data_IF_277008214618
#
_entry.id   IF_277008214618
#
_cell.length_a   1.000
_cell.length_b   1.000
_cell.length_c   1.000
_cell.angle_alpha   90.00
_cell.angle_beta   90.00
_cell.angle_gamma   90.00
#
_symmetry.space_group_name_H-M   'P 1'
#
loop_
_entity.id
_entity.type
_entity.pdbx_description
1 polymer ?
#
# COMPACT_ATOMS: atom_id res chain seq x y z
N UNK A 1 -19.25 -43.76 2.71
CA UNK A 1 -17.90 -44.26 2.28
C UNK A 1 -17.28 -43.27 1.06
N UNK A 2 -17.81 -42.81 0.05
CA UNK A 2 -17.31 -42.01 -0.51
C UNK A 2 -17.08 -40.26 -0.07
N UNK A 3 -17.61 -40.06 1.00
CA UNK A 3 -17.51 -38.64 1.53
C UNK A 3 -16.47 -38.44 2.42
N UNK A 4 -15.85 -39.77 2.73
CA UNK A 4 -14.57 -39.78 3.75
C UNK A 4 -13.22 -39.76 2.75
N UNK A 5 -13.62 -40.59 1.93
CA UNK A 5 -12.26 -40.40 0.43
C UNK A 5 -12.13 -39.16 -0.01
N UNK A 6 -12.99 -38.28 -0.14
CA UNK A 6 -12.99 -37.26 -0.53
C UNK A 6 -12.44 -36.02 0.03
N UNK A 7 -12.83 -36.34 1.76
CA UNK A 7 -12.21 -35.37 2.56
C UNK A 7 -10.60 -36.25 2.73
N UNK A 8 -9.80 -37.01 2.52
CA UNK A 8 -8.55 -37.57 2.41
C UNK A 8 -7.31 -37.32 1.32
N UNK A 9 -8.67 -36.96 0.19
CA UNK A 9 -8.46 -36.78 -1.39
C UNK A 9 -7.64 -35.25 -1.15
N UNK A 10 -8.81 -34.52 -0.20
CA UNK A 10 -8.76 -32.56 -0.03
C UNK A 10 -7.74 -32.50 1.05
N UNK A 11 -7.09 -33.56 1.69
CA UNK A 11 -5.76 -33.60 2.66
C UNK A 11 -4.77 -33.73 2.39
N UNK A 12 -4.78 -34.71 1.07
CA UNK A 12 -3.92 -35.16 -0.07
C UNK A 12 -3.19 -34.29 -0.59
N UNK A 13 -4.26 -33.28 -1.35
CA UNK A 13 -4.11 -32.59 -2.48
C UNK A 13 -3.49 -30.88 -1.32
N UNK A 14 -3.90 -31.05 -0.63
CA UNK A 14 -3.33 -30.02 -0.05
C UNK A 14 -1.94 -29.66 0.99
N UNK A 15 -1.10 -30.93 0.78
CA UNK A 15 0.15 -31.55 1.21
C UNK A 15 1.10 -31.15 0.33
N UNK A 16 0.73 -30.49 -0.97
CA UNK A 16 1.79 -30.84 -2.20
C UNK A 16 2.14 -29.07 -2.63
N UNK A 17 1.77 -28.21 -1.53
CA UNK A 17 2.19 -26.89 -2.44
C UNK A 17 2.02 -25.82 -1.39
N UNK A 18 2.36 -26.43 0.02
CA UNK A 18 2.81 -25.14 0.72
C UNK A 18 4.80 -26.00 1.38
N UNK A 19 5.70 -24.45 1.16
CA UNK A 19 6.73 -25.11 1.91
C UNK A 19 6.80 -25.50 3.45
N UNK A 20 6.51 -26.65 3.26
CA UNK A 20 6.90 -26.85 5.18
C UNK A 20 7.82 -26.53 5.96
N UNK A 21 9.21 -25.90 5.43
CA UNK A 21 10.02 -25.43 5.67
C UNK A 21 10.28 -24.28 6.51
N UNK A 22 10.36 -24.16 7.80
CA UNK A 22 10.64 -22.67 8.20
C UNK A 22 11.77 -21.92 8.03
N UNK A 23 12.65 -22.57 7.14
CA UNK A 23 13.70 -21.78 6.50
C UNK A 23 13.59 -21.11 5.37
N UNK A 24 13.04 -22.03 4.35
CA UNK A 24 12.04 -21.39 3.35
C UNK A 24 11.15 -20.44 3.40
N UNK A 25 10.31 -20.34 4.18
CA UNK A 25 9.53 -19.84 4.55
C UNK A 25 10.46 -17.76 5.17
N UNK A 26 11.38 -18.50 6.05
CA UNK A 26 11.78 -17.23 6.54
C UNK A 26 12.49 -16.53 5.26
N UNK A 27 13.50 -16.96 4.51
CA UNK A 27 13.63 -16.49 3.19
C UNK A 27 12.67 -15.90 2.22
N UNK A 28 11.56 -16.31 2.41
CA UNK A 28 10.78 -15.82 1.53
C UNK A 28 9.96 -14.21 1.73
N UNK A 29 10.04 -14.64 3.82
CA UNK A 29 9.93 -13.26 4.13
C UNK A 29 10.74 -12.02 4.11
N UNK A 30 12.23 -12.34 3.99
CA UNK A 30 13.08 -11.34 3.88
C UNK A 30 13.05 -10.45 2.31
N UNK A 31 13.03 -11.61 1.80
CA UNK A 31 12.81 -11.64 0.00
C UNK A 31 11.64 -10.45 -0.14
N UNK A 32 10.34 -10.80 0.64
CA UNK A 32 9.18 -9.74 0.25
C UNK A 32 9.01 -8.36 0.94
N UNK A 33 9.81 -8.77 2.36
CA UNK A 33 10.33 -7.53 3.30
C UNK A 33 11.64 -6.77 1.99
N UNK A 34 12.61 -6.79 1.55
CA UNK A 34 13.24 -6.26 0.66
C UNK A 34 12.38 -5.51 -0.18
N UNK A 35 11.23 -6.32 -1.07
CA UNK A 35 10.71 -6.06 -2.21
C UNK A 35 9.41 -5.27 -1.64
N UNK A 36 9.45 -4.82 -0.48
CA UNK A 36 7.98 -3.93 -0.38
C UNK A 36 9.19 -2.53 0.23
N UNK A 37 9.99 -2.77 0.49
CA UNK A 37 10.63 -1.85 0.71
C UNK A 37 11.38 -1.13 -0.10
N UNK A 38 11.68 -1.57 -1.36
CA UNK A 38 12.08 -1.26 -2.56
C UNK A 38 11.05 -0.46 -3.45
N UNK A 39 9.63 -0.87 -3.55
CA UNK A 39 8.47 -0.50 -3.36
C UNK A 39 8.05 0.83 -2.91
N UNK A 40 7.93 1.27 -1.64
CA UNK A 40 8.35 2.33 -0.62
C UNK A 40 9.55 3.70 -1.12
N UNK A 41 10.29 2.85 -1.23
CA UNK A 41 11.28 3.67 -2.14
C UNK A 41 11.22 3.88 -3.29
N UNK A 42 10.52 3.50 -4.34
CA UNK A 42 10.63 3.91 -5.79
C UNK A 42 8.85 4.78 -5.55
N UNK A 43 7.54 4.84 -4.81
CA UNK A 43 6.84 5.17 -4.40
C UNK A 43 7.06 6.91 -3.86
N UNK A 44 7.85 6.94 -2.76
CA UNK A 44 8.23 8.25 -2.31
C UNK A 44 8.77 9.33 -3.40
N UNK A 45 9.23 9.31 -3.72
CA UNK A 45 9.68 10.19 -5.12
C UNK A 45 8.75 10.82 -5.63
N UNK A 46 7.83 9.55 -6.60
CA UNK A 46 6.71 9.98 -7.01
C UNK A 46 5.53 10.76 -6.29
N UNK A 47 5.50 11.11 -4.69
CA UNK A 47 4.40 11.25 -4.56
C UNK A 47 5.05 12.55 -4.32
N UNK A 48 6.69 12.82 -4.04
CA UNK A 48 7.05 14.21 -3.29
C UNK A 48 7.13 15.02 -4.92
N UNK A 49 6.91 14.31 -6.23
CA UNK A 49 6.98 14.86 -7.66
C UNK A 49 5.47 15.41 -7.87
N UNK A 50 4.92 14.72 -7.42
CA UNK A 50 3.02 14.58 -7.53
C UNK A 50 2.92 16.21 -6.36
N UNK A 51 3.10 16.13 -5.46
CA UNK A 51 2.94 17.49 -4.26
C UNK A 51 3.89 18.88 -4.98
N UNK A 52 5.01 18.47 -5.98
CA UNK A 52 5.86 19.52 -6.22
C UNK A 52 4.99 20.18 -7.11
N UNK A 53 4.37 19.57 -8.08
CA UNK A 53 3.30 19.65 -9.42
C UNK A 53 2.00 20.30 -8.87
N UNK A 54 1.37 19.74 -8.01
CA UNK A 54 0.45 20.64 -6.67
C UNK A 54 0.70 21.93 -6.77
N UNK A 55 1.73 22.33 -5.90
CA UNK A 55 2.20 23.57 -5.72
C UNK A 55 2.39 24.33 -6.70
N UNK A 56 2.88 23.84 -7.90
CA UNK A 56 3.08 24.29 -9.21
C UNK A 56 1.78 25.04 -9.99
N UNK A 57 0.84 24.12 -9.94
CA UNK A 57 -0.01 24.82 -11.03
C UNK A 57 -1.18 25.35 -10.17
N UNK A 58 -1.54 25.24 -8.55
CA UNK A 58 -1.79 26.30 -7.57
C UNK A 58 -1.17 27.46 -7.48
N UNK A 59 -0.10 27.70 -7.29
CA UNK A 59 0.45 28.68 -7.77
C UNK A 59 0.44 29.96 -8.72
N UNK A 60 0.99 29.07 -10.01
CA UNK A 60 1.41 29.51 -11.56
C UNK A 60 0.02 29.59 -12.07
N UNK A 61 -0.71 28.78 -12.28
CA UNK A 61 -1.97 28.68 -12.89
C UNK A 61 -1.17 27.68 -13.79
N UNK A 62 -1.97 27.83 -15.17
CA UNK A 62 -1.51 26.89 -15.98
C UNK A 62 -1.73 25.16 -15.83
N UNK A 63 -2.95 25.33 -15.90
CA UNK A 63 -3.29 23.46 -15.37
C UNK A 63 -3.13 22.60 -16.70
N UNK A 64 -3.32 22.85 -17.68
CA UNK A 64 -3.20 22.54 -19.21
C UNK A 64 -1.80 21.68 -19.39
N UNK A 65 -0.80 22.33 -19.27
CA UNK A 65 0.75 21.95 -19.15
C UNK A 65 1.20 20.72 -18.08
N UNK A 66 0.48 20.89 -17.14
CA UNK A 66 0.71 20.04 -15.65
C UNK A 66 -0.13 18.61 -16.09
N UNK A 67 -1.82 18.91 -16.73
CA UNK A 67 -2.40 17.43 -17.04
C UNK A 67 -1.56 15.86 -17.13
N UNK A 68 -0.96 16.29 -18.70
CA UNK A 68 -0.22 15.22 -18.95
C UNK A 68 0.95 14.66 -18.02
N UNK A 69 1.64 15.17 -17.51
CA UNK A 69 2.69 14.69 -16.48
C UNK A 69 1.76 13.90 -15.19
N UNK A 70 1.19 14.72 -14.83
CA UNK A 70 0.60 14.85 -13.73
C UNK A 70 -0.55 13.29 -13.76
N UNK A 71 -1.13 12.93 -14.47
CA UNK A 71 -1.86 11.72 -15.12
C UNK A 71 -0.76 10.61 -15.44
N UNK A 72 0.74 10.36 -15.07
CA UNK A 72 1.52 10.15 -16.37
C UNK A 72 2.08 9.49 -14.30
N UNK A 73 2.48 10.69 -14.07
CA UNK A 73 2.93 10.36 -12.26
C UNK A 73 1.57 9.18 -11.40
N UNK A 74 0.41 9.84 -11.57
CA UNK A 74 -0.68 9.50 -10.61
C UNK A 74 -1.16 8.19 -11.15
N UNK A 75 -0.60 7.60 -12.04
CA UNK A 75 -1.10 6.14 -12.60
C UNK A 75 -0.12 5.33 -12.53
N UNK A 76 1.78 5.60 -12.43
CA UNK A 76 2.49 5.02 -11.81
C UNK A 76 2.72 4.90 -10.39
N UNK A 77 2.58 5.87 -9.67
CA UNK A 77 2.46 5.75 -7.75
C UNK A 77 1.33 4.59 -7.87
N UNK A 78 -0.23 4.76 -8.68
CA UNK A 78 -1.20 3.80 -8.46
C UNK A 78 -0.84 2.40 -8.62
N UNK A 79 -0.11 2.47 -9.39
CA UNK A 79 0.53 0.85 -9.78
C UNK A 79 1.10 0.56 -8.84
N UNK A 80 2.29 1.08 -8.52
CA UNK A 80 3.32 0.61 -7.53
C UNK A 80 2.27 0.13 -6.23
N UNK A 81 1.08 1.44 -5.73
CA UNK A 81 0.95 1.52 -4.39
C UNK A 81 -0.48 0.03 -4.40
N UNK A 82 -0.70 -0.11 -5.61
CA UNK A 82 -1.58 -1.63 -5.69
C UNK A 82 -0.78 -2.41 -5.44
N UNK A 83 0.21 -2.58 -6.04
CA UNK A 83 1.45 -3.47 -6.15
C UNK A 83 1.84 -3.86 -4.51
N UNK A 84 2.70 -2.76 -3.96
CA UNK A 84 2.40 -2.96 -2.43
C UNK A 84 1.56 -3.42 -1.33
N UNK A 85 0.45 -2.81 -2.02
CA UNK A 85 -1.21 -3.61 -1.10
C UNK A 85 -0.72 -4.89 -1.19
N UNK A 86 -0.75 -5.72 -2.65
CA UNK A 86 -1.09 -7.70 -3.55
C UNK A 86 0.86 -7.83 -2.38
N UNK A 87 1.66 -7.18 -2.32
CA UNK A 87 2.91 -7.73 -1.81
C UNK A 87 2.40 -7.23 0.09
N UNK A 88 1.70 -7.12 0.91
CA UNK A 88 1.60 -6.84 2.30
C UNK A 88 0.49 -8.07 2.50
N UNK A 89 -0.73 -8.05 1.20
CA UNK A 89 -1.38 -9.90 1.79
C UNK A 89 -0.29 -10.28 1.89
N UNK A 90 0.82 -10.78 0.78
CA UNK A 90 1.42 -12.29 0.49
C UNK A 90 1.84 -12.35 2.16
N UNK A 91 2.81 -10.85 1.91
CA UNK A 91 3.26 -11.32 3.48
C UNK A 91 2.89 -11.75 4.64
N UNK A 92 1.57 -11.20 4.61
CA UNK A 92 0.83 -11.51 6.09
C UNK A 92 0.22 -12.89 6.33
N UNK A 93 -0.03 -13.64 4.94
CA UNK A 93 0.00 -14.95 4.52
C UNK A 93 1.29 -15.75 4.82
N UNK A 94 2.50 -15.48 5.02
CA UNK A 94 3.60 -16.49 4.55
C UNK A 94 3.78 -15.90 6.26
N UNK A 95 3.80 -14.80 6.81
CA UNK A 95 3.59 -14.43 8.71
C UNK A 95 3.15 -15.64 8.69
N UNK A 96 1.18 -15.57 8.44
CA UNK A 96 0.97 -17.00 9.08
C UNK A 96 0.97 -18.22 8.98
N UNK A 97 2.13 -18.63 7.60
CA UNK A 97 1.87 -19.94 7.83
C UNK A 97 3.38 -20.18 8.33
N UNK A 98 4.26 -19.26 8.74
CA UNK A 98 5.28 -19.24 9.70
C UNK A 98 4.94 -19.66 10.61
N UNK A 99 3.91 -18.81 11.51
CA UNK A 99 3.87 -18.80 13.09
C UNK A 99 2.85 -19.95 13.11
N UNK A 100 2.27 -20.61 11.86
CA UNK A 100 1.67 -21.64 11.98
C UNK A 100 2.30 -23.25 12.11
N UNK A 101 3.69 -23.16 11.47
CA UNK A 101 4.72 -24.55 11.70
C UNK A 101 5.68 -24.09 12.73
N UNK A 102 5.53 -23.11 13.47
CA UNK A 102 6.19 -23.01 14.50
C UNK A 102 5.50 -23.70 15.77
N UNK A 103 4.17 -23.36 15.68
CA UNK A 103 2.70 -23.97 16.59
C UNK A 103 3.12 -25.32 16.55
N UNK A 104 3.00 -26.08 15.30
CA UNK A 104 2.97 -27.11 14.82
C UNK A 104 4.45 -28.01 15.01
N UNK A 105 5.55 -27.34 15.19
CA UNK A 105 6.93 -28.19 15.72
C UNK A 105 6.36 -28.39 16.88
N UNK A 106 6.06 -27.43 17.89
CA UNK A 106 6.15 -26.95 19.49
C UNK A 106 5.45 -28.24 20.12
N UNK A 107 3.90 -28.69 19.15
CA UNK A 107 2.75 -29.20 19.80
C UNK A 107 3.45 -30.63 19.57
N UNK A 108 4.34 -31.01 18.39
CA UNK A 108 5.23 -32.09 18.06
C UNK A 108 6.30 -32.49 19.14
N UNK A 109 6.95 -31.22 19.77
CA UNK A 109 8.21 -31.83 20.57
C UNK A 109 7.64 -31.85 22.15
N UNK A 110 6.45 -31.43 22.34
CA UNK A 110 5.80 -31.39 23.42
C UNK A 110 5.52 -32.63 23.60
N UNK A 111 4.42 -33.18 22.40
CA UNK A 111 3.87 -34.96 22.22
C UNK A 111 4.93 -35.89 22.25
N UNK A 112 6.67 -35.24 21.98
CA UNK A 112 7.64 -36.49 22.10
C UNK A 112 7.88 -36.45 23.40
N UNK A 113 8.48 -34.97 24.61
CA UNK A 113 8.56 -35.37 25.57
C UNK A 113 8.11 -35.74 26.33
N UNK A 114 6.26 -35.78 26.11
CA UNK A 114 5.18 -36.05 27.44
C UNK A 114 5.29 -37.51 27.68
N UNK A 115 6.15 -38.61 26.68
CA UNK A 115 5.71 -39.52 26.83
C UNK A 115 6.84 -40.65 27.75
N UNK A 116 7.81 -40.04 27.67
CA UNK A 116 9.38 -40.77 28.24
C UNK A 116 9.60 -40.32 29.54
N UNK A 117 9.65 -38.70 29.94
CA UNK A 117 10.17 -38.31 31.44
C UNK A 117 8.74 -38.43 32.07
N UNK A 118 7.97 -38.38 31.92
CA UNK A 118 6.67 -38.74 33.40
C UNK A 118 6.66 -40.14 33.53
N UNK A 119 8.06 -41.20 33.59
CA UNK A 119 7.80 -42.96 34.11
C UNK A 119 9.52 -42.81 34.79
N UNK A 120 9.95 -41.26 34.83
CA UNK A 120 11.33 -41.35 35.80
C UNK A 120 11.50 -40.34 36.33
N UNK A 121 11.27 -40.10 37.69
CA UNK A 121 10.89 -39.17 38.88
C UNK A 121 12.90 -38.57 38.75
N UNK A 122 12.80 -37.14 38.54
CA UNK A 122 13.48 -36.65 39.11
C UNK A 122 13.56 -35.37 39.10
N UNK A 123 13.46 -34.40 40.37
CA UNK A 123 13.32 -33.11 39.99
C UNK A 123 14.75 -32.04 39.71
N UNK A 124 14.65 -31.38 38.22
CA UNK A 124 15.74 -30.78 38.24
C UNK A 124 15.16 -29.80 37.34
N UNK A 125 14.84 -28.54 37.27
CA UNK A 125 14.70 -27.51 36.09
C UNK A 125 14.49 -27.87 34.97
N UNK A 126 13.09 -27.24 34.26
CA UNK A 126 12.51 -26.74 33.04
C UNK A 126 13.88 -27.06 32.16
N UNK A 127 14.46 -27.35 31.41
CA UNK A 127 15.48 -27.42 30.05
C UNK A 127 15.55 -26.94 28.80
N UNK A 128 15.29 -25.53 29.21
CA UNK A 128 14.93 -24.89 27.27
C UNK A 128 13.71 -24.38 27.02
N UNK A 129 13.88 -23.30 27.73
CA UNK A 129 13.26 -22.11 26.87
C UNK A 129 13.70 -22.19 25.81
N UNK A 130 14.74 -22.48 24.60
CA UNK A 130 15.29 -22.28 23.88
C UNK A 130 15.61 -21.12 23.05
N UNK A 131 17.01 -20.61 23.47
CA UNK A 131 17.11 -19.27 22.37
C UNK A 131 16.05 -19.25 21.43
N UNK A 132 16.06 -20.69 20.21
CA UNK A 132 15.13 -20.11 19.14
C UNK A 132 13.69 -19.72 19.79
N UNK A 133 12.88 -19.72 21.01
CA UNK A 133 12.01 -19.33 21.55
C UNK A 133 12.19 -18.09 21.61
N UNK A 134 12.49 -17.28 22.10
CA UNK A 134 13.32 -15.67 22.39
C UNK A 134 13.80 -15.00 21.00
N UNK A 135 14.31 -16.01 19.94
CA UNK A 135 14.34 -15.40 19.00
C UNK A 135 13.36 -15.38 17.84
N UNK A 136 12.28 -16.22 18.01
CA UNK A 136 11.14 -16.42 17.09
C UNK A 136 10.23 -15.45 18.19
N UNK A 137 9.63 -15.20 18.95
CA UNK A 137 8.96 -13.81 19.75
C UNK A 137 9.46 -12.58 18.94
N UNK A 138 11.41 -12.26 19.06
CA UNK A 138 11.75 -11.02 18.22
C UNK A 138 11.33 -11.02 16.96
N UNK A 139 11.35 -12.03 16.15
CA UNK A 139 10.77 -12.07 14.81
C UNK A 139 9.60 -11.22 14.49
N UNK A 140 8.60 -12.10 15.65
CA UNK A 140 7.58 -11.91 15.01
C UNK A 140 7.19 -10.71 16.03
N UNK A 141 7.58 -10.11 16.53
CA UNK A 141 7.60 -8.66 17.22
C UNK A 141 8.19 -7.59 15.99
N UNK A 142 9.18 -7.63 15.20
CA UNK A 142 9.75 -7.26 14.20
C UNK A 142 9.17 -7.22 12.81
N UNK A 143 8.56 -8.30 12.18
CA UNK A 143 7.47 -9.00 11.23
C UNK A 143 5.99 -7.80 11.39
N UNK A 144 5.66 -7.30 12.48
CA UNK A 144 4.07 -6.62 13.09
C UNK A 144 4.63 -5.30 12.79
N UNK A 145 5.94 -4.86 13.46
CA UNK A 145 6.43 -3.38 12.98
C UNK A 145 6.36 -3.41 11.77
N UNK A 146 7.02 -4.24 11.11
CA UNK A 146 7.14 -3.33 9.82
C UNK A 146 6.02 -3.95 9.04
N UNK A 147 4.97 -4.46 8.70
CA UNK A 147 3.84 -4.71 8.42
C UNK A 147 3.01 -2.77 8.54
N UNK A 148 2.87 -2.97 10.06
CA UNK A 148 2.27 -1.43 10.23
C UNK A 148 3.17 -0.37 9.63
N UNK A 149 4.30 -0.16 9.74
CA UNK A 149 5.18 0.51 8.97
C UNK A 149 4.50 0.38 7.91
N UNK A 150 4.44 -0.54 6.71
CA UNK A 150 3.59 -0.61 5.67
C UNK A 150 2.58 -0.07 5.28
N UNK A 151 1.69 -0.30 6.30
CA UNK A 151 0.32 -0.07 6.65
C UNK A 151 0.12 1.13 6.56
N UNK A 152 0.92 2.20 7.55
CA UNK A 152 1.01 3.35 7.77
C UNK A 152 1.13 4.23 6.46
N UNK A 153 2.15 3.31 5.74
CA UNK A 153 2.91 4.42 4.00
C UNK A 153 1.71 4.04 3.42
N UNK A 154 1.34 2.52 3.14
CA UNK A 154 -0.05 2.82 2.10
C UNK A 154 -0.85 3.54 2.57
N UNK A 155 -1.77 3.61 3.58
CA UNK A 155 -2.37 4.68 4.08
C UNK A 155 -2.20 6.57 3.61
N UNK A 156 -1.07 6.86 4.18
CA UNK A 156 -0.47 8.03 3.77
C UNK A 156 -0.32 8.15 2.16
N UNK A 157 0.30 7.26 1.13
CA UNK A 157 0.13 7.46 0.06
C UNK A 157 -1.06 7.55 -0.72
N UNK A 158 -1.76 7.13 -0.48
CA UNK A 158 -3.38 7.06 -0.61
C UNK A 158 -3.92 8.44 -0.31
N UNK A 159 -3.64 8.89 0.53
CA UNK A 159 -4.42 10.33 1.19
C UNK A 159 -3.64 11.20 0.24
N UNK A 160 -2.48 10.70 0.09
CA UNK A 160 -1.65 12.08 -0.81
C UNK A 160 -2.00 11.89 -2.35
N UNK A 161 -2.40 11.01 -2.99
CA UNK A 161 -3.03 10.93 -4.08
C UNK A 161 -4.73 11.46 -4.74
N UNK A 162 -5.31 10.58 -3.13
CA UNK A 162 -6.39 11.69 -2.71
C UNK A 162 -6.06 13.25 -3.01
N UNK A 163 -5.62 13.51 -2.04
CA UNK A 163 -5.63 15.22 -1.77
C UNK A 163 -5.03 16.07 -3.08
N UNK A 164 -4.23 14.92 -3.77
CA UNK A 164 -3.16 15.70 -5.35
C UNK A 164 -4.98 15.85 -6.17
N UNK A 165 -5.65 14.69 -6.22
CA UNK A 165 -6.27 14.37 -7.24
C UNK A 165 -7.97 15.56 -6.77
N UNK A 166 -8.21 15.97 -5.66
CA UNK A 166 -9.08 16.98 -4.90
C UNK A 166 -8.62 18.47 -5.16
N UNK A 167 -7.29 18.60 -5.26
CA UNK A 167 -6.76 20.18 -5.51
C UNK A 167 -6.63 20.41 -7.32
N UNK A 168 -6.35 19.29 -7.97
CA UNK A 168 -6.42 19.46 -9.40
C UNK A 168 -7.65 19.90 -10.24
N UNK A 169 -9.27 18.98 -9.10
CA UNK A 169 -10.30 19.14 -9.26
C UNK A 169 -10.87 20.59 -8.99
N UNK A 170 -10.70 21.14 -8.02
CA UNK A 170 -10.51 22.54 -7.82
C UNK A 170 -10.12 23.25 -8.57
N UNK A 171 -8.69 23.47 -8.94
CA UNK A 171 -8.43 24.03 -9.47
C UNK A 171 -8.91 23.93 -11.20
N UNK A 172 -9.10 23.15 -11.50
CA UNK A 172 -9.75 22.73 -12.84
C UNK A 172 -11.38 23.68 -13.27
N UNK A 173 -12.21 23.77 -11.46
CA UNK A 173 -13.21 24.40 -11.42
C UNK A 173 -13.47 25.58 -11.57
N UNK A 174 -12.17 26.38 -11.08
CA UNK A 174 -11.72 27.21 -10.66
C UNK A 174 -11.47 28.03 -11.85
N UNK A 175 -10.49 27.61 -13.07
CA UNK A 175 -10.19 27.79 -14.27
C UNK A 175 -11.42 28.29 -15.27
N UNK A 176 -11.92 26.89 -15.07
CA UNK A 176 -13.38 27.41 -16.24
C UNK A 176 -14.29 28.40 -15.64
N UNK A 177 -14.08 28.69 -14.30
CA UNK A 177 -15.19 29.85 -13.62
C UNK A 177 -14.62 31.06 -14.24
N UNK A 178 -13.24 31.48 -14.10
CA UNK A 178 -12.48 32.65 -14.80
C UNK A 178 -12.43 32.50 -16.13
N UNK A 179 -12.36 31.30 -16.79
CA UNK A 179 -12.82 31.47 -18.15
C UNK A 179 -14.28 32.11 -18.63
N UNK A 180 -15.65 31.58 -17.96
CA UNK A 180 -16.47 31.68 -18.03
C UNK A 180 -16.72 33.88 -17.97
N UNK A 181 -16.30 34.27 -16.53
CA UNK A 181 -16.48 35.23 -16.25
C UNK A 181 -15.78 36.48 -17.42
N UNK A 182 -14.66 35.97 -18.03
CA UNK A 182 -13.43 36.54 -18.73
C UNK A 182 -14.36 36.80 -20.16
N UNK A 183 -15.47 35.28 -20.94
CA UNK A 183 -15.83 35.90 -22.01
C UNK A 183 -16.88 36.78 -21.60
N UNK A 184 -17.78 37.00 -20.50
CA UNK A 184 -18.95 37.62 -20.15
C UNK A 184 -18.75 39.22 -20.23
N UNK A 185 -17.14 39.20 -19.62
CA UNK A 185 -16.58 40.48 -19.45
C UNK A 185 -16.12 40.81 -20.84
N UNK A 186 -15.22 40.10 -21.78
CA UNK A 186 -15.37 40.60 -23.48
C UNK A 186 -16.35 41.26 -24.38
N UNK A 187 -17.53 40.41 -23.84
CA UNK A 187 -18.96 40.62 -23.94
C UNK A 187 -19.35 41.83 -23.90
N UNK A 188 -19.51 42.58 -22.65
CA UNK A 188 -20.05 43.32 -22.60
C UNK A 188 -18.79 44.64 -22.94
N UNK A 189 -17.93 44.25 -22.72
CA UNK A 189 -16.86 45.64 -23.20
C UNK A 189 -17.22 45.54 -25.04
N UNK A 190 -17.07 44.64 -25.48
CA UNK A 190 -17.70 44.65 -27.00
C UNK A 190 -18.65 45.56 -27.49
N UNK A 191 -19.86 45.39 -26.16
CA UNK A 191 -21.15 45.88 -26.32
C UNK A 191 -20.93 47.64 -26.14
N UNK A 192 -20.06 47.76 -24.95
CA UNK A 192 -19.77 49.21 -24.33
C UNK A 192 -19.29 49.82 -25.29
N UNK A 193 -18.15 48.80 -25.89
CA UNK A 193 -17.41 49.78 -27.47
C UNK A 193 -18.45 50.31 -28.34
N UNK A 194 -19.01 49.15 -28.84
CA UNK A 194 -20.17 49.53 -29.43
C UNK A 194 -21.28 50.39 -29.67
N UNK A 195 -21.48 50.65 -28.15
CA UNK A 195 -22.44 51.95 -28.00
C UNK A 195 -21.78 53.35 -27.81
N UNK A 196 -20.28 53.37 -27.50
CA UNK A 196 -19.49 54.37 -27.65
C UNK A 196 -18.74 54.68 -28.98
N UNK A 197 -18.67 54.14 -29.99
CA UNK A 197 -18.69 54.25 -31.32
C UNK A 197 -20.05 54.52 -32.56
N UNK A 198 -21.23 54.26 -31.69
CA UNK A 198 -22.56 54.63 -31.90
C UNK A 198 -22.53 56.17 -31.49
N UNK A 199 -22.71 56.42 -30.37
CA UNK A 199 -22.68 57.97 -29.45
C UNK A 199 -21.55 58.70 -30.20
N UNK A 200 -20.39 58.48 -30.43
CA UNK A 200 -19.65 59.47 -31.02
C UNK A 200 -19.62 59.70 -33.08
N UNK A 201 -20.25 58.61 -33.44
CA UNK A 201 -21.00 58.96 -34.85
C UNK A 201 -22.19 59.85 -34.93
N UNK A 202 -23.01 59.49 -33.52
CA UNK A 202 -24.15 60.62 -33.70
C UNK A 202 -23.68 62.32 -33.36
N UNK A 203 -22.87 62.54 -32.95
CA UNK A 203 -22.81 63.68 -32.10
C UNK A 203 -21.72 64.46 -33.70
N UNK A 204 -22.75 65.84 -34.55
CA UNK A 204 -22.41 66.38 -34.97
C UNK A 204 -21.57 67.47 -34.34
#
# INVERSE_FOLDING_TARGET
MRAALLLCALAAAAETSAPRDETTLALRLDASQSGMTRQMDELTPLLQRLESLKASYCERGGLERFTAERAKLSAEAGALLESLGSNRKDFVQIVQLYDGVAIAEAARGLRFKGTRELLRGSGSALPGASASSAARFLSAGRWKLFEGQVSSFESKARAALDSERAAFEAAEQDARRRARVLKLALAAALVLAAGAVIFLLRKP
#
